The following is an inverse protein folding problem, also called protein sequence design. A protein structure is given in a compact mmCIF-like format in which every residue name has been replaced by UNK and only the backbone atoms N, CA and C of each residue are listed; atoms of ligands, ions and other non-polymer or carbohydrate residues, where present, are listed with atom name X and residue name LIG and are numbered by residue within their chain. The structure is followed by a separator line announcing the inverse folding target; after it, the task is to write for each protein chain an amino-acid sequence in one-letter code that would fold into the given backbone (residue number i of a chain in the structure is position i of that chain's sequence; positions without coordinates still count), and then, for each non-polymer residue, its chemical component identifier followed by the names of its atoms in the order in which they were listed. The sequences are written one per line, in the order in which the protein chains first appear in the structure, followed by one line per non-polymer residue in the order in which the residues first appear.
data_IF_222312980243
#
_entry.id   IF_222312980243
#
_cell.length_a   1.000
_cell.length_b   1.000
_cell.length_c   1.000
_cell.angle_alpha   90.00
_cell.angle_beta   90.00
_cell.angle_gamma   90.00
#
_symmetry.space_group_name_H-M   'P 1'
#
loop_
_entity.id
_entity.type
_entity.pdbx_description
1 polymer ?
#
# COMPACT_ATOMS: atom_id res chain seq x y z
N UNK A 1 -31.54 -12.64 14.75
CA UNK A 1 -31.05 -12.15 15.77
C UNK A 1 -29.69 -11.46 15.90
N UNK A 2 -30.11 -10.29 16.30
CA UNK A 2 -29.19 -9.64 16.53
C UNK A 2 -28.21 -9.80 17.82
N UNK A 3 -26.50 -9.98 17.20
CA UNK A 3 -25.36 -10.40 18.14
C UNK A 3 -24.72 -9.44 19.39
N UNK A 4 -25.30 -9.44 20.46
CA UNK A 4 -24.78 -8.48 21.43
C UNK A 4 -23.38 -8.40 22.05
N UNK A 5 -22.63 -8.79 21.19
CA UNK A 5 -21.17 -9.03 21.67
C UNK A 5 -20.78 -7.83 22.69
N UNK A 6 -20.84 -6.71 22.58
CA UNK A 6 -20.44 -5.59 22.97
C UNK A 6 -21.54 -4.51 23.42
N UNK A 7 -21.16 -3.70 24.99
CA UNK A 7 -21.98 -2.97 25.59
C UNK A 7 -21.24 -1.57 25.49
N UNK A 8 -21.71 -0.68 25.44
CA UNK A 8 -20.76 0.74 26.03
C UNK A 8 -20.96 0.65 27.56
N UNK A 9 -19.64 1.48 28.09
CA UNK A 9 -19.74 1.68 29.54
C UNK A 9 -18.68 2.74 29.46
N UNK A 10 -18.44 3.67 30.47
CA UNK A 10 -17.54 5.04 30.65
C UNK A 10 -16.43 4.18 31.72
N UNK A 11 -15.26 4.54 30.95
CA UNK A 11 -13.99 3.80 31.55
C UNK A 11 -13.00 5.29 31.62
N UNK A 12 -12.30 5.79 32.95
CA UNK A 12 -11.00 5.82 32.73
C UNK A 12 -10.07 5.16 31.61
N UNK A 13 -9.67 6.61 30.68
CA UNK A 13 -8.29 6.51 29.78
C UNK A 13 -7.17 5.35 30.79
N UNK A 14 -6.73 5.84 31.75
CA UNK A 14 -5.84 4.77 32.38
C UNK A 14 -6.13 3.33 32.10
N UNK A 15 -7.29 3.06 32.32
CA UNK A 15 -7.76 1.32 32.39
C UNK A 15 -7.70 0.97 30.81
N UNK A 16 -7.20 1.64 29.79
CA UNK A 16 -7.04 0.85 28.41
C UNK A 16 -5.75 0.42 27.94
N UNK A 17 -5.53 -0.58 27.90
CA UNK A 17 -4.01 -1.17 27.29
C UNK A 17 -4.16 -0.73 25.82
N UNK A 18 -3.47 -0.19 25.18
CA UNK A 18 -2.61 0.16 23.73
C UNK A 18 -2.40 -1.17 23.18
N UNK A 19 -2.67 -1.77 22.31
CA UNK A 19 -2.50 -3.14 21.33
C UNK A 19 -1.48 -2.70 20.84
N UNK A 20 -0.31 -3.38 21.09
CA UNK A 20 1.19 -3.09 20.45
C UNK A 20 0.98 -3.27 18.67
N UNK A 21 0.48 -4.10 18.04
CA UNK A 21 0.11 -4.36 16.70
C UNK A 21 -0.84 -3.24 16.25
N UNK A 22 -0.69 -2.19 16.43
CA UNK A 22 -1.13 -1.12 15.45
C UNK A 22 -0.16 -0.84 14.01
N UNK A 23 -0.83 -1.26 12.99
CA UNK A 23 0.22 -0.97 11.56
C UNK A 23 0.33 0.67 11.44
N UNK A 24 -0.86 1.45 11.78
CA UNK A 24 -0.50 2.84 11.56
C UNK A 24 0.02 3.76 12.28
N UNK A 25 1.11 3.68 11.47
CA UNK A 25 2.19 5.12 12.26
C UNK A 25 1.16 6.44 12.01
N UNK A 26 1.67 7.59 12.69
CA UNK A 26 1.25 8.75 12.40
C UNK A 26 2.35 9.91 12.54
N UNK A 27 2.48 10.80 11.62
CA UNK A 27 3.42 11.67 11.39
C UNK A 27 2.71 12.68 12.76
N UNK A 28 4.14 13.72 13.55
CA UNK A 28 3.69 14.35 14.36
C UNK A 28 3.02 15.75 14.35
N UNK A 29 2.66 16.35 12.92
CA UNK A 29 1.84 17.01 12.58
C UNK A 29 0.48 16.70 12.78
N UNK A 30 0.08 15.37 12.00
CA UNK A 30 -1.34 14.89 12.30
C UNK A 30 -1.64 14.84 13.57
N UNK A 31 -0.99 14.10 14.52
CA UNK A 31 -1.14 14.43 16.16
C UNK A 31 -1.42 15.35 16.76
N UNK A 32 -1.01 16.71 16.33
CA UNK A 32 -1.12 18.12 16.51
C UNK A 32 -2.89 18.33 16.00
N UNK A 33 -2.89 18.11 14.59
CA UNK A 33 -4.27 18.58 14.33
C UNK A 33 -5.65 17.44 15.10
N UNK A 34 -5.15 16.28 15.35
CA UNK A 34 -6.47 15.32 15.64
C UNK A 34 -6.26 15.87 17.46
N UNK A 35 -5.29 16.26 18.02
CA UNK A 35 -5.55 16.87 19.18
C UNK A 35 -6.50 17.78 19.59
N UNK A 36 -6.05 18.76 17.96
CA UNK A 36 -6.74 20.23 18.36
C UNK A 36 -8.61 19.48 17.75
N UNK A 37 -8.80 18.86 17.31
CA UNK A 37 -10.12 18.47 17.14
C UNK A 37 -10.46 17.63 17.57
N UNK A 38 -10.18 17.34 18.71
CA UNK A 38 -10.41 16.30 19.87
C UNK A 38 -10.85 17.67 21.14
N UNK A 39 -10.01 18.65 20.99
CA UNK A 39 -10.20 19.68 22.01
C UNK A 39 -11.19 20.66 21.35
N UNK A 40 -11.92 20.61 20.09
CA UNK A 40 -12.94 21.43 19.65
C UNK A 40 -14.27 20.58 19.37
N UNK A 41 -13.90 19.13 19.24
CA UNK A 41 -15.40 18.44 19.39
C UNK A 41 -15.61 17.30 20.27
N UNK A 42 -14.34 16.69 21.24
CA UNK A 42 -14.32 15.72 22.01
C UNK A 42 -14.34 14.42 21.22
N UNK A 43 -14.22 13.43 22.02
CA UNK A 43 -14.22 12.28 21.15
C UNK A 43 -15.31 11.39 20.48
N UNK A 44 -15.09 12.11 19.32
CA UNK A 44 -16.58 11.74 18.28
C UNK A 44 -16.92 10.53 17.89
N UNK A 45 -15.51 9.54 17.83
CA UNK A 45 -15.93 7.98 17.79
C UNK A 45 -15.24 7.44 18.98
N UNK A 46 -16.04 6.96 19.70
CA UNK A 46 -15.97 5.70 20.65
C UNK A 46 -15.40 4.55 20.63
N UNK A 47 -13.81 4.53 20.85
CA UNK A 47 -13.06 3.14 20.65
C UNK A 47 -13.61 2.26 21.37
N UNK A 48 -13.25 1.31 20.83
CA UNK A 48 -13.35 -0.30 21.23
C UNK A 48 -12.64 -0.91 21.91
N UNK A 49 -12.22 -1.87 22.66
CA UNK A 49 -11.74 -2.62 23.87
C UNK A 49 -12.16 -4.14 23.54
N UNK A 50 -11.60 -5.08 23.74
CA UNK A 50 -11.57 -6.47 24.24
C UNK A 50 -12.01 -6.40 25.81
N UNK A 51 -12.34 -7.78 26.44
CA UNK A 51 -12.83 -7.69 27.95
C UNK A 51 -11.64 -7.74 28.65
N UNK A 52 -10.27 -7.80 28.36
CA UNK A 52 -9.24 -8.04 29.18
C UNK A 52 -8.35 -6.15 28.52
N UNK A 53 -9.59 -5.63 28.27
CA UNK A 53 -9.19 -4.08 28.11
C UNK A 53 -8.40 -4.00 27.25
N UNK A 54 -7.63 -4.29 26.60
CA UNK A 54 -7.13 -4.62 24.88
C UNK A 54 -7.77 -3.38 24.11
N UNK A 55 -7.58 -2.61 23.81
CA UNK A 55 -7.57 -1.23 22.73
C UNK A 55 -7.69 -2.13 21.13
N UNK A 56 -9.20 -2.10 20.88
CA UNK A 56 -8.96 -2.62 19.70
C UNK A 56 -8.87 -1.68 18.51
N UNK A 57 -9.67 -0.39 18.95
CA UNK A 57 -10.08 1.01 17.87
C UNK A 57 -10.01 2.12 18.77
N UNK A 58 -9.47 3.19 18.06
CA UNK A 58 -8.99 4.40 19.00
C UNK A 58 -7.84 4.52 19.69
N UNK A 59 -6.81 3.69 19.31
CA UNK A 59 -5.78 3.81 19.63
C UNK A 59 -5.02 5.14 19.88
N UNK A 60 -4.82 6.05 18.78
CA UNK A 60 -4.43 7.16 18.96
C UNK A 60 -5.05 8.08 19.44
N UNK A 61 -6.10 8.17 19.81
CA UNK A 61 -6.88 9.30 20.51
C UNK A 61 -6.69 9.40 22.16
N UNK A 62 -6.72 7.91 22.37
CA UNK A 62 -6.53 7.39 23.53
C UNK A 62 -4.71 7.68 24.53
N UNK A 63 -3.88 7.45 23.28
CA UNK A 63 -2.75 7.72 23.51
C UNK A 63 -2.18 9.17 23.48
N UNK A 64 -2.94 10.16 22.49
CA UNK A 64 -2.98 11.67 22.30
C UNK A 64 -3.67 12.10 24.31
N UNK A 65 -4.59 11.74 24.55
CA UNK A 65 -5.08 12.30 25.83
C UNK A 65 -4.82 11.93 26.78
N UNK A 66 -3.99 10.46 26.93
CA UNK A 66 -3.04 9.83 28.08
C UNK A 66 -1.48 10.86 28.10
N UNK A 67 -1.30 11.61 26.95
CA UNK A 67 0.40 12.15 26.80
C UNK A 67 -0.36 13.89 27.19
N UNK A 68 -1.47 13.88 27.03
CA UNK A 68 -2.01 15.14 27.58
C UNK A 68 -2.30 15.28 28.91
N UNK A 69 -1.88 14.30 29.94
CA UNK A 69 -2.13 14.49 31.63
C UNK A 69 -3.47 13.85 31.37
N UNK A 70 -4.53 12.87 30.82
CA UNK A 70 -5.82 13.22 31.32
C UNK A 70 -6.00 11.53 31.43
N UNK A 71 -5.30 11.47 31.73
CA UNK A 71 -5.50 9.61 31.88
C UNK A 71 -6.69 8.85 32.75
N UNK A 72 -6.93 9.96 34.05
CA UNK A 72 -8.49 10.02 34.42
C UNK A 72 -9.66 10.03 34.21
N UNK A 73 -9.66 10.65 33.08
CA UNK A 73 -10.48 11.26 32.01
C UNK A 73 -11.37 9.91 31.72
N UNK A 74 -12.79 10.04 32.15
CA UNK A 74 -13.99 9.25 31.56
C UNK A 74 -14.33 9.19 30.12
N UNK A 75 -14.02 8.57 29.48
CA UNK A 75 -14.59 8.49 28.21
C UNK A 75 -15.39 7.13 27.86
N UNK A 76 -16.55 7.34 27.02
CA UNK A 76 -17.48 6.24 26.24
C UNK A 76 -16.62 5.50 25.73
N UNK A 77 -16.97 3.87 25.70
CA UNK A 77 -16.04 2.80 25.44
C UNK A 77 -16.73 1.72 25.17
N UNK A 78 -16.42 0.94 23.35
CA UNK A 78 -17.23 -0.09 23.47
C UNK A 78 -16.88 -1.34 23.80
N UNK A 79 -16.89 -1.87 25.27
CA UNK A 79 -16.76 -2.87 25.54
C UNK A 79 -16.81 -4.24 25.14
N UNK A 80 -16.31 -5.25 24.93
CA UNK A 80 -16.78 -6.86 24.31
C UNK A 80 -17.26 -7.33 25.40
N UNK A 81 -18.02 -8.50 26.30
CA UNK A 81 -18.86 -8.88 26.76
C UNK A 81 -18.06 -9.85 27.40
N UNK A 82 -17.57 -10.68 26.85
CA UNK A 82 -16.32 -11.64 27.12
C UNK A 82 -14.90 -11.57 25.77
N UNK A 83 -14.08 -11.93 26.84
CA UNK A 83 -13.32 -11.92 25.37
C UNK A 83 -13.45 -12.40 24.63
N UNK A 84 -12.66 -11.90 23.61
CA UNK A 84 -12.88 -12.27 22.15
C UNK A 84 -11.63 -13.42 21.25
N UNK A 85 -12.02 -14.23 20.45
CA UNK A 85 -10.84 -15.08 20.02
C UNK A 85 -10.52 -14.69 19.24
N UNK A 86 -9.30 -14.91 18.64
CA UNK A 86 -8.16 -14.53 17.56
C UNK A 86 -8.82 -14.10 16.34
N UNK A 87 -9.50 -15.07 15.77
CA UNK A 87 -10.96 -14.97 14.69
C UNK A 87 -11.50 -13.84 14.85
N UNK A 88 -11.90 -13.42 15.95
CA UNK A 88 -13.30 -12.32 16.23
C UNK A 88 -11.86 -11.07 16.21
N UNK A 89 -10.82 -11.33 16.94
CA UNK A 89 -10.44 -9.93 17.11
C UNK A 89 -9.57 -9.67 16.37
N UNK A 90 -9.28 -10.24 15.39
CA UNK A 90 -9.01 -9.96 14.35
C UNK A 90 -10.06 -9.24 13.18
N UNK A 91 -10.93 -10.15 12.92
CA UNK A 91 -12.19 -9.38 12.61
C UNK A 91 -12.43 -7.81 12.35
N UNK A 92 -13.06 -8.16 14.11
CA UNK A 92 -13.21 -6.62 14.51
C UNK A 92 -12.40 -5.26 14.43
N UNK A 93 -10.80 -5.64 14.18
CA UNK A 93 -9.92 -5.02 14.32
C UNK A 93 -9.52 -4.32 12.58
N UNK A 94 -10.13 -5.18 11.68
CA UNK A 94 -10.42 -4.84 10.32
C UNK A 94 -11.62 -4.36 10.26
N UNK A 95 -12.94 -4.10 10.75
CA UNK A 95 -14.11 -3.60 10.49
C UNK A 95 -13.25 -2.36 10.91
N UNK A 96 -13.00 -2.17 12.45
CA UNK A 96 -12.72 -0.72 13.09
C UNK A 96 -12.39 0.13 11.85
N UNK A 97 -10.93 -0.12 11.13
CA UNK A 97 -10.15 0.31 10.15
C UNK A 97 -10.74 0.46 9.15
N UNK A 98 -11.77 -0.57 8.21
CA UNK A 98 -11.96 -0.02 7.23
C UNK A 98 -13.50 0.67 6.86
N UNK A 99 -13.25 1.53 5.86
CA UNK A 99 -14.62 2.47 5.47
C UNK A 99 -15.27 2.05 4.28
N UNK A 100 -16.27 1.41 4.63
CA UNK A 100 -16.92 0.16 3.56
C UNK A 100 -17.78 1.58 3.05
N UNK A 101 -17.50 1.84 2.28
CA UNK A 101 -18.21 3.13 1.48
C UNK A 101 -16.70 3.91 0.76
N UNK A 102 -17.27 3.94 -0.47
CA UNK A 102 -16.78 5.31 -1.48
C UNK A 102 -17.33 6.43 -1.42
N UNK A 103 -16.02 7.17 -1.26
CA UNK A 103 -16.78 8.74 -0.97
C UNK A 103 -16.97 9.29 -2.62
N UNK A 104 -18.16 9.89 -2.98
CA UNK A 104 -19.02 10.88 -3.98
C UNK A 104 -18.02 11.71 -4.06
N UNK A 105 -17.01 12.36 -4.22
CA UNK A 105 -15.98 13.56 -4.69
C UNK A 105 -16.60 14.39 -5.56
N UNK A 106 -17.57 14.11 -6.43
CA UNK A 106 -18.35 15.74 -6.30
C UNK A 106 -18.94 15.97 -5.67
N UNK A 107 -19.90 15.06 -4.67
CA UNK A 107 -20.71 15.72 -3.25
C UNK A 107 -19.65 16.07 -2.65
N UNK A 108 -18.24 16.06 -2.34
CA UNK A 108 -17.25 16.10 -1.05
C UNK A 108 -16.65 17.65 -1.89
N UNK A 109 -16.71 17.54 -3.20
CA UNK A 109 -16.20 19.01 -3.71
C UNK A 109 -17.13 20.27 -3.27
N UNK A 110 -18.28 19.89 -4.20
CA UNK A 110 -19.46 20.54 -3.80
C UNK A 110 -20.28 21.12 -2.32
N UNK A 111 -20.40 20.24 -1.14
CA UNK A 111 -20.58 20.45 -0.06
C UNK A 111 -19.87 20.63 0.55
N UNK A 112 -18.23 20.12 0.99
CA UNK A 112 -17.79 20.17 1.98
C UNK A 112 -16.27 20.73 1.86
N UNK A 113 -15.76 21.02 0.78
CA UNK A 113 -14.41 21.74 0.39
C UNK A 113 -14.30 23.21 0.58
N UNK A 114 -15.73 24.07 1.06
CA UNK A 114 -15.24 24.84 1.50
C UNK A 114 -15.22 25.28 3.05
N UNK A 115 -15.54 23.70 3.58
CA UNK A 115 -15.56 23.87 5.20
C UNK A 115 -14.30 23.30 5.74
N UNK A 116 -13.73 22.43 5.42
CA UNK A 116 -13.20 21.26 6.01
C UNK A 116 -12.09 21.00 4.55
N UNK A 117 -10.58 21.24 5.49
CA UNK A 117 -9.52 21.28 4.08
C UNK A 117 -9.56 19.73 3.88
N UNK A 118 -9.35 19.20 2.94
CA UNK A 118 -10.12 17.57 2.33
C UNK A 118 -8.48 16.87 2.50
N UNK A 119 -7.78 17.82 2.14
CA UNK A 119 -5.97 16.84 1.42
C UNK A 119 -5.97 16.70 2.90
N UNK A 120 -5.81 16.99 4.38
CA UNK A 120 -6.39 16.96 5.54
C UNK A 120 -6.76 15.40 6.37
N UNK A 121 -7.10 14.86 5.16
CA UNK A 121 -8.16 13.86 5.68
C UNK A 121 -7.62 12.72 4.45
N UNK A 122 -6.53 13.03 4.20
CA UNK A 122 -5.67 11.83 2.79
C UNK A 122 -7.33 11.81 2.00
N UNK A 123 -8.16 12.36 1.61
CA UNK A 123 -9.09 12.68 0.51
C UNK A 123 -8.43 13.84 -0.45
N UNK A 124 -7.38 14.03 -1.13
CA UNK A 124 -7.01 14.75 -2.21
C UNK A 124 -7.96 14.80 -3.18
N UNK A 125 -7.94 15.43 -3.50
CA UNK A 125 -9.00 14.96 -5.08
C UNK A 125 -7.86 14.71 -6.11
N UNK A 126 -6.39 15.73 -5.90
CA UNK A 126 -5.48 15.75 -6.62
C UNK A 126 -4.49 14.21 -6.71
N UNK A 127 -4.57 13.37 -5.47
CA UNK A 127 -4.09 12.35 -5.46
C UNK A 127 -4.62 11.17 -5.81
N UNK A 128 -6.13 11.50 -5.29
CA UNK A 128 -7.11 10.41 -5.75
C UNK A 128 -7.30 10.40 -7.14
N UNK A 129 -7.65 11.37 -8.32
CA UNK A 129 -7.62 11.85 -9.57
C UNK A 129 -6.05 11.16 -9.78
N UNK A 130 -5.20 11.38 -9.56
CA UNK A 130 -4.06 10.22 -9.91
C UNK A 130 -4.18 9.23 -9.58
N UNK A 131 -4.52 8.38 -8.53
CA UNK A 131 -4.56 7.20 -8.24
C UNK A 131 -6.00 6.39 -8.72
N UNK A 132 -7.02 7.10 -9.26
CA UNK A 132 -7.87 6.45 -10.15
C UNK A 132 -7.41 6.92 -11.58
N UNK A 133 -6.61 7.60 -11.98
CA UNK A 133 -5.84 7.94 -13.37
C UNK A 133 -4.55 6.62 -13.64
N UNK A 134 -4.06 6.52 -12.91
CA UNK A 134 -3.13 5.30 -12.74
C UNK A 134 -3.70 4.07 -12.54
N UNK A 135 -4.55 3.75 -12.24
CA UNK A 135 -5.24 2.43 -12.34
C UNK A 135 -6.05 2.53 -13.35
N UNK A 136 -6.74 3.74 -13.87
CA UNK A 136 -7.34 4.03 -14.91
C UNK A 136 -6.24 3.62 -16.11
N UNK A 137 -5.07 4.43 -16.10
CA UNK A 137 -4.31 3.99 -17.14
C UNK A 137 -3.24 2.92 -17.46
N UNK A 138 -3.68 1.83 -16.75
CA UNK A 138 -3.38 0.14 -16.51
C UNK A 138 -4.91 -0.56 -17.15
N UNK A 139 -5.52 0.47 -17.42
CA UNK A 139 -6.67 0.19 -18.12
C UNK A 139 -7.28 0.97 -19.28
N UNK A 140 -6.79 2.35 -19.63
CA UNK A 140 -7.32 3.26 -20.37
C UNK A 140 -5.79 3.06 -21.05
N UNK A 141 -5.91 2.70 -22.26
CA UNK A 141 -5.21 2.72 -23.31
C UNK A 141 -5.18 4.48 -23.93
N UNK A 142 -4.34 5.31 -23.71
CA UNK A 142 -4.35 6.45 -24.37
C UNK A 142 -5.05 6.55 -25.61
N UNK A 143 -5.69 7.47 -25.81
CA UNK A 143 -6.35 7.78 -27.21
C UNK A 143 -5.40 8.34 -28.30
N UNK A 144 -4.78 6.96 -29.09
CA UNK A 144 -4.04 7.05 -29.84
C UNK A 144 -3.99 7.96 -31.20
N UNK A 145 -3.41 9.43 -30.92
CA UNK A 145 -3.31 10.00 -31.92
C UNK A 145 -2.04 10.39 -32.11
N UNK A 146 -0.86 9.29 -32.42
CA UNK A 146 0.24 9.07 -33.10
C UNK A 146 0.02 7.97 -34.13
N UNK A 147 0.43 7.83 -35.27
CA UNK A 147 -0.05 6.67 -36.20
C UNK A 147 0.97 5.28 -35.14
N UNK A 148 0.12 4.44 -35.52
CA UNK A 148 -0.13 3.32 -34.68
C UNK A 148 1.90 2.76 -34.74
N UNK A 149 3.01 3.14 -33.96
CA UNK A 149 3.95 2.55 -33.97
C UNK A 149 4.11 1.99 -32.88
N UNK A 150 3.87 0.28 -33.17
CA UNK A 150 4.15 -0.46 -32.34
C UNK A 150 5.39 -0.36 -31.30
N UNK A 151 5.45 0.00 -29.91
CA UNK A 151 6.54 -0.48 -29.45
C UNK A 151 5.87 -0.96 -28.26
N UNK A 152 6.67 -2.47 -28.35
CA UNK A 152 6.41 -3.47 -26.75
C UNK A 152 5.17 -4.38 -27.47
N UNK A 153 5.71 -5.43 -28.62
CA UNK A 153 4.60 -6.75 -28.94
C UNK A 153 6.09 -7.04 -29.65
N UNK A 154 7.23 -7.28 -29.22
CA UNK A 154 8.55 -7.67 -29.93
C UNK A 154 8.56 -9.24 -28.78
N UNK A 155 7.79 -10.23 -30.36
CA UNK A 155 7.62 -11.53 -30.06
C UNK A 155 8.98 -12.33 -30.58
N UNK A 156 9.70 -12.45 -29.25
CA UNK A 156 11.14 -12.94 -29.49
C UNK A 156 11.08 -14.38 -29.94
N UNK A 157 11.23 -14.28 -30.65
CA UNK A 157 11.66 -16.12 -31.16
C UNK A 157 13.08 -16.36 -31.18
N UNK A 158 13.69 -17.69 -30.23
CA UNK A 158 14.54 -18.15 -29.46
C UNK A 158 14.96 -19.63 -29.83
N UNK A 159 16.23 -19.70 -30.74
CA UNK A 159 16.56 -20.88 -31.19
C UNK A 159 17.96 -21.00 -30.33
N UNK A 160 17.76 -22.25 -29.74
CA UNK A 160 18.93 -23.03 -28.80
C UNK A 160 19.45 -23.81 -29.50
N UNK A 161 21.17 -23.76 -29.32
CA UNK A 161 22.11 -24.35 -30.08
C UNK A 161 22.86 -25.18 -28.75
N UNK A 162 22.36 -26.58 -28.84
CA UNK A 162 23.14 -27.56 -27.86
C UNK A 162 24.49 -28.21 -28.62
N UNK A 163 25.73 -27.49 -27.85
CA UNK A 163 26.74 -28.12 -27.90
C UNK A 163 27.30 -29.34 -27.19
N UNK A 164 27.52 -30.48 -27.18
CA UNK A 164 27.34 -31.79 -27.32
C UNK A 164 28.96 -32.02 -25.88
N UNK A 165 30.15 -30.83 -26.64
CA UNK A 165 31.38 -31.60 -26.39
C UNK A 165 32.25 -29.58 -26.23
N UNK A 166 33.68 -29.67 -25.88
CA UNK A 166 33.54 -28.11 -25.91
C UNK A 166 34.14 -28.07 -27.17
N UNK A 167 34.58 -28.52 -27.58
CA UNK A 167 35.09 -28.32 -28.85
C UNK A 167 34.18 -27.78 -29.56
N UNK A 168 32.80 -28.24 -29.63
CA UNK A 168 31.82 -27.48 -30.17
C UNK A 168 31.95 -26.04 -29.94
N UNK A 169 31.57 -25.90 -28.88
CA UNK A 169 31.64 -24.52 -28.05
C UNK A 169 32.85 -23.53 -28.79
N UNK A 170 34.01 -24.41 -28.60
CA UNK A 170 35.24 -23.33 -28.98
C UNK A 170 34.76 -23.13 -30.64
N UNK A 171 34.76 -23.73 -31.71
CA UNK A 171 33.87 -23.32 -33.10
C UNK A 171 33.15 -22.73 -33.22
N UNK A 172 32.16 -22.72 -32.41
CA UNK A 172 30.79 -22.01 -32.42
C UNK A 172 31.38 -20.02 -31.50
N UNK A 173 31.91 -20.58 -30.62
CA UNK A 173 32.47 -19.23 -30.28
C UNK A 173 33.41 -18.54 -30.85
N UNK A 174 34.35 -18.89 -32.12
CA UNK A 174 35.19 -18.30 -32.64
C UNK A 174 34.00 -17.83 -34.09
N UNK A 175 33.55 -18.42 -34.52
CA UNK A 175 32.65 -18.56 -35.67
C UNK A 175 31.53 -17.15 -35.20
N UNK A 176 30.86 -16.95 -34.33
CA UNK A 176 29.86 -16.64 -33.97
C UNK A 176 30.31 -14.96 -33.47
N UNK A 177 31.60 -15.14 -32.64
CA UNK A 177 32.41 -13.57 -32.33
C UNK A 177 31.89 -13.29 -30.85
N UNK A 178 31.79 -14.77 -30.24
CA UNK A 178 31.53 -14.91 -28.58
C UNK A 178 32.89 -14.26 -27.73
N UNK A 179 33.08 -12.72 -28.00
CA UNK A 179 34.22 -12.41 -27.34
C UNK A 179 33.78 -12.15 -25.90
N UNK A 180 34.65 -11.53 -25.01
CA UNK A 180 33.96 -11.16 -23.47
C UNK A 180 34.13 -9.40 -23.52
N UNK A 181 32.59 -9.60 -23.00
CA UNK A 181 32.41 -8.35 -23.04
C UNK A 181 31.88 -7.63 -21.82
N UNK A 182 32.10 -6.46 -21.15
CA UNK A 182 32.17 -5.90 -20.07
C UNK A 182 30.24 -6.09 -19.87
N UNK A 183 29.70 -6.23 -18.78
CA UNK A 183 28.48 -6.20 -18.43
C UNK A 183 28.04 -4.54 -18.21
N UNK A 184 27.24 -4.31 -18.76
CA UNK A 184 26.43 -2.61 -18.92
C UNK A 184 26.07 -2.16 -17.26
N UNK A 185 25.81 -3.44 -16.63
CA UNK A 185 25.24 -2.69 -15.48
C UNK A 185 26.50 -3.36 -14.11
N UNK A 186 27.29 -4.34 -14.48
CA UNK A 186 28.42 -4.20 -13.82
C UNK A 186 29.94 -4.28 -14.28
N UNK A 187 30.79 -3.52 -13.53
CA UNK A 187 32.50 -3.71 -13.69
C UNK A 187 32.71 -5.25 -14.33
N UNK A 188 32.14 -6.27 -14.46
CA UNK A 188 32.60 -7.64 -14.91
C UNK A 188 32.48 -7.84 -15.92
N UNK A 189 33.53 -8.50 -16.46
CA UNK A 189 33.68 -8.96 -17.56
C UNK A 189 33.70 -10.37 -17.88
N UNK A 190 32.62 -10.55 -19.17
CA UNK A 190 32.32 -12.19 -19.05
C UNK A 190 32.43 -12.65 -20.58
N UNK A 191 32.26 -13.69 -21.04
CA UNK A 191 31.97 -14.54 -22.29
C UNK A 191 30.84 -14.28 -22.38
N UNK A 192 29.81 -13.18 -23.18
CA UNK A 192 28.85 -13.63 -23.82
C UNK A 192 28.42 -14.81 -24.63
N UNK A 193 26.77 -15.43 -24.23
CA UNK A 193 26.21 -16.15 -24.86
C UNK A 193 24.83 -15.85 -25.42
N UNK A 194 24.78 -14.78 -25.51
CA UNK A 194 23.69 -13.84 -26.41
C UNK A 194 24.02 -13.12 -27.68
N UNK A 195 23.75 -13.10 -28.51
CA UNK A 195 23.50 -12.42 -29.54
C UNK A 195 22.34 -12.18 -30.27
N UNK A 196 22.67 -10.37 -31.15
CA UNK A 196 21.31 -9.94 -31.71
C UNK A 196 20.77 -10.79 -33.28
N UNK A 197 20.16 -11.25 -33.53
CA UNK A 197 19.87 -11.42 -34.89
C UNK A 197 20.50 -10.91 -35.94
N UNK A 198 20.67 -9.56 -36.24
CA UNK A 198 21.54 -8.85 -37.23
C UNK A 198 23.49 -9.26 -37.46
N UNK A 199 23.78 -9.42 -36.27
CA UNK A 199 24.77 -9.90 -35.71
C UNK A 199 25.42 -11.83 -36.18
N UNK A 200 24.57 -12.40 -35.92
CA UNK A 200 24.37 -13.52 -36.31
C UNK A 200 24.15 -14.01 -38.40
N UNK A 201 23.46 -12.91 -38.85
CA UNK A 201 22.55 -12.66 -40.44
C UNK A 201 24.17 -12.81 -40.82
N UNK A 202 24.45 -11.42 -40.50
CA UNK A 202 26.10 -10.47 -41.35
C UNK A 202 27.35 -11.32 -40.71
N UNK A 203 27.52 -13.23 -40.16
CA UNK A 203 28.19 -13.46 -39.62
C UNK A 203 28.29 -14.94 -40.63
N UNK A 204 26.90 -15.12 -40.80
CA UNK A 204 26.13 -16.37 -41.80
C UNK A 204 26.11 -15.93 -43.22
N UNK A 205 26.33 -14.46 -43.88
CA UNK A 205 26.51 -14.50 -45.21
C UNK A 205 27.79 -14.18 -45.59
N UNK A 206 28.91 -14.38 -44.93
CA UNK A 206 30.12 -14.19 -45.40
C UNK A 206 30.65 -15.48 -45.80
#
# INVERSE_FOLDING_TARGET
MINELFKTERVAISSLVPHVKNPRKIKASEKQKLWERIQKYGMIGIPVRDADNTLLSGNQRCEILASQGLGDYMIDVRSAVRKLTEEELREVMMIENSHAGEFDMEILKAEFEQYVDLDSFGLSLEELAQELTEAGSELAQPEAELPIVAKFSEKYDSIVIICKNEIDMNHLSEKLGLDRTQCYKSSKVGTTHVLDAKQVIEILSR
#
